data_IF_623284140138
#
_entry.id   IF_623284140138
#
_cell.length_a   1.000
_cell.length_b   1.000
_cell.length_c   1.000
_cell.angle_alpha   90.00
_cell.angle_beta   90.00
_cell.angle_gamma   90.00
#
_symmetry.space_group_name_H-M   'P 1'
#
loop_
_entity.id
_entity.type
_entity.pdbx_description
1 polymer ?
#
# COMPACT_ATOMS: atom_id res chain seq x y z
N UNK A 1 7.53 -5.28 54.97
CA UNK A 1 8.62 -5.00 54.93
C UNK A 1 10.03 -5.64 54.28
N UNK A 2 9.94 -5.94 52.59
CA UNK A 2 10.34 -6.35 51.88
C UNK A 2 11.15 -6.31 51.12
N UNK A 3 12.12 -5.50 50.37
CA UNK A 3 13.38 -4.68 49.81
C UNK A 3 13.25 -5.93 48.38
N UNK A 4 12.55 -5.46 47.13
CA UNK A 4 12.81 -6.22 45.86
C UNK A 4 14.05 -5.62 45.38
N UNK A 5 15.08 -6.04 44.83
CA UNK A 5 16.39 -6.00 44.46
C UNK A 5 16.47 -6.24 43.09
N UNK A 6 16.42 -5.02 41.84
CA UNK A 6 16.21 -5.11 40.54
C UNK A 6 17.58 -5.51 39.78
N UNK A 7 18.16 -6.07 39.08
CA UNK A 7 19.34 -6.93 38.45
C UNK A 7 19.29 -6.30 37.60
N UNK A 8 19.96 -5.68 36.67
CA UNK A 8 20.23 -5.28 35.43
C UNK A 8 20.94 -6.42 34.35
N UNK A 9 20.29 -6.24 33.14
CA UNK A 9 21.18 -7.76 32.48
C UNK A 9 22.12 -6.53 31.67
N UNK A 10 22.86 -7.13 31.38
CA UNK A 10 24.09 -6.40 30.32
C UNK A 10 23.80 -6.79 29.01
N UNK A 11 23.67 -5.83 28.50
CA UNK A 11 23.74 -5.81 26.67
C UNK A 11 25.41 -5.88 26.01
N UNK A 12 25.48 -7.32 25.57
CA UNK A 12 26.71 -7.71 24.66
C UNK A 12 26.32 -7.03 23.45
N UNK A 13 26.90 -6.83 22.26
CA UNK A 13 26.93 -5.91 21.56
C UNK A 13 26.21 -6.81 20.18
N UNK A 14 25.62 -6.32 19.56
CA UNK A 14 24.90 -6.74 18.17
C UNK A 14 25.72 -5.86 16.95
N UNK A 15 26.17 -6.72 15.74
CA UNK A 15 26.62 -5.71 14.57
C UNK A 15 25.03 -5.46 13.46
N UNK A 16 25.96 -4.22 13.15
CA UNK A 16 25.23 -3.35 12.21
C UNK A 16 24.26 -4.33 10.91
N UNK A 17 23.32 -4.86 11.00
CA UNK A 17 22.36 -5.41 9.62
C UNK A 17 21.36 -4.24 9.73
N UNK A 18 21.45 -3.85 7.81
CA UNK A 18 20.90 -2.36 7.30
C UNK A 18 18.95 -2.68 7.53
N UNK A 19 18.98 -1.27 8.20
CA UNK A 19 17.33 -1.01 8.11
C UNK A 19 16.59 -0.98 9.97
N UNK A 20 17.25 -1.32 10.46
CA UNK A 20 16.77 -0.97 11.91
C UNK A 20 16.89 0.71 12.43
N UNK A 21 15.59 1.48 12.82
CA UNK A 21 15.71 2.54 13.44
C UNK A 21 16.19 2.35 15.00
N UNK A 22 17.13 2.87 14.99
CA UNK A 22 17.43 3.32 16.98
C UNK A 22 16.93 4.24 17.45
N UNK A 23 15.29 4.28 18.39
CA UNK A 23 15.13 5.36 18.80
C UNK A 23 15.16 5.35 20.33
N UNK A 24 16.31 6.18 20.89
CA UNK A 24 16.56 6.50 21.98
C UNK A 24 15.41 7.52 22.89
N UNK A 25 14.94 7.05 23.70
CA UNK A 25 14.07 7.70 24.39
C UNK A 25 14.68 8.31 25.81
N UNK A 26 15.65 9.28 25.48
CA UNK A 26 15.64 10.03 27.05
C UNK A 26 15.96 11.43 26.86
N UNK A 27 14.79 12.24 27.11
CA UNK A 27 14.62 13.72 26.53
C UNK A 27 15.03 14.31 28.02
N UNK A 28 16.15 15.21 28.18
CA UNK A 28 16.48 16.22 28.26
C UNK A 28 16.34 17.72 27.82
N UNK A 29 15.79 18.73 28.03
CA UNK A 29 15.50 19.67 27.90
C UNK A 29 17.06 20.56 28.21
N UNK A 30 17.40 21.32 27.36
CA UNK A 30 18.54 22.38 28.08
C UNK A 30 18.48 23.53 27.00
N UNK A 31 18.16 24.16 27.12
CA UNK A 31 18.39 25.71 26.24
C UNK A 31 19.43 26.61 26.32
N UNK A 32 20.99 26.33 25.25
CA UNK A 32 21.39 27.28 25.44
C UNK A 32 22.46 27.62 23.88
N UNK A 33 21.73 28.72 23.38
CA UNK A 33 22.47 29.77 22.53
C UNK A 33 24.13 29.73 22.02
N UNK A 34 24.63 28.83 21.21
CA UNK A 34 25.99 29.44 20.79
C UNK A 34 25.68 29.51 19.65
N UNK A 35 26.23 30.92 18.50
CA UNK A 35 26.39 30.60 16.94
C UNK A 35 27.54 30.23 17.24
N UNK A 36 27.99 29.62 15.93
CA UNK A 36 29.13 29.02 14.86
C UNK A 36 28.77 29.24 13.75
N UNK A 37 29.68 30.51 12.93
CA UNK A 37 29.62 30.49 11.75
C UNK A 37 31.05 29.42 11.65
N UNK A 38 30.79 28.76 10.79
CA UNK A 38 32.08 28.22 9.60
C UNK A 38 31.52 28.58 7.95
N UNK A 39 32.55 28.94 7.77
CA UNK A 39 32.59 29.76 6.08
C UNK A 39 33.63 28.41 6.01
N UNK A 40 33.20 27.25 4.27
CA UNK A 40 33.66 26.76 3.62
C UNK A 40 33.64 27.54 1.87
N UNK A 41 34.83 27.34 1.68
CA UNK A 41 35.06 28.26 0.82
C UNK A 41 34.79 27.36 -0.85
N UNK A 42 34.30 28.50 -1.44
CA UNK A 42 33.98 28.25 -3.08
C UNK A 42 34.72 27.60 -3.82
N UNK A 43 34.36 25.97 -4.37
CA UNK A 43 35.05 25.19 -5.28
C UNK A 43 34.18 24.97 -6.50
N UNK A 44 34.08 26.34 -7.69
CA UNK A 44 33.75 26.08 -8.51
C UNK A 44 34.50 25.18 -9.73
N UNK A 45 33.89 24.14 -9.69
CA UNK A 45 33.18 23.03 -10.86
C UNK A 45 32.41 23.09 -11.81
N UNK A 46 32.81 23.87 -12.86
CA UNK A 46 32.38 23.76 -13.93
C UNK A 46 32.12 22.12 -14.63
N UNK A 47 31.21 21.37 -14.54
CA UNK A 47 30.59 20.49 -15.07
C UNK A 47 30.37 20.60 -16.23
N UNK A 48 30.58 20.44 -17.00
CA UNK A 48 30.46 20.11 -19.12
C UNK A 48 29.58 19.33 -19.14
N UNK A 49 28.00 19.82 -19.27
CA UNK A 49 27.37 18.84 -19.93
C UNK A 49 27.61 18.18 -21.22
N UNK A 50 27.78 16.88 -21.14
CA UNK A 50 28.06 15.65 -21.51
C UNK A 50 26.91 15.40 -22.37
N UNK A 51 26.45 15.65 -23.48
CA UNK A 51 24.58 15.25 -23.69
C UNK A 51 24.55 13.77 -23.26
N UNK A 52 23.12 13.96 -22.86
CA UNK A 52 22.15 12.79 -23.06
C UNK A 52 21.74 12.79 -24.02
N UNK A 53 22.71 11.07 -24.28
CA UNK A 53 22.14 10.31 -24.98
C UNK A 53 20.97 9.66 -23.85
N UNK A 54 19.79 9.52 -24.66
CA UNK A 54 18.32 8.88 -24.40
C UNK A 54 18.86 7.62 -24.18
N UNK A 55 18.71 7.35 -22.87
CA UNK A 55 18.81 6.06 -22.03
C UNK A 55 17.34 5.00 -22.50
N UNK A 56 17.52 3.82 -22.32
CA UNK A 56 16.50 2.84 -23.03
C UNK A 56 15.36 2.97 -21.45
N UNK A 57 14.26 3.19 -21.93
CA UNK A 57 12.81 3.63 -21.32
C UNK A 57 12.91 3.07 -20.22
N UNK A 58 13.84 3.13 -18.90
CA UNK A 58 12.93 2.68 -17.55
C UNK A 58 11.72 2.86 -17.49
N UNK A 59 10.81 1.55 -16.91
CA UNK A 59 9.76 1.61 -16.73
C UNK A 59 9.56 2.36 -15.44
N UNK A 60 8.78 3.50 -15.46
CA UNK A 60 8.71 4.21 -14.36
C UNK A 60 7.42 3.96 -13.15
N UNK A 61 8.64 3.60 -11.94
CA UNK A 61 8.40 2.51 -10.84
C UNK A 61 6.85 2.94 -10.27
N UNK A 62 6.96 4.86 -10.59
CA UNK A 62 5.36 4.71 -9.57
C UNK A 62 4.18 5.63 -10.73
N UNK A 63 4.16 5.40 -11.94
CA UNK A 63 3.38 5.58 -13.41
C UNK A 63 2.27 5.52 -12.74
N UNK A 64 1.75 4.31 -11.73
CA UNK A 64 0.27 3.98 -11.63
C UNK A 64 -0.47 4.91 -10.18
N UNK A 65 0.49 5.12 -9.19
CA UNK A 65 0.46 6.10 -8.51
C UNK A 65 -0.91 7.10 -8.56
N UNK A 66 -2.05 6.88 -8.70
CA UNK A 66 -3.06 8.01 -8.29
C UNK A 66 -3.90 7.88 -9.62
N UNK A 67 -3.04 7.08 -10.61
CA UNK A 67 -3.79 7.10 -11.86
C UNK A 67 -5.41 7.18 -11.78
N UNK A 68 -6.26 8.11 -12.87
CA UNK A 68 -7.55 8.13 -12.78
C UNK A 68 -8.12 8.66 -11.43
N UNK A 69 -7.72 9.47 -10.15
CA UNK A 69 -8.26 9.76 -8.90
C UNK A 69 -7.05 10.99 -8.35
N UNK A 70 -6.07 11.97 -9.84
CA UNK A 70 -5.85 12.80 -9.29
C UNK A 70 -4.45 13.34 -10.03
N UNK A 71 -3.75 12.27 -10.35
CA UNK A 71 -2.38 12.18 -10.69
C UNK A 71 -1.96 13.12 -12.37
N UNK A 72 -2.95 13.35 -12.39
CA UNK A 72 -3.10 14.61 -13.89
C UNK A 72 -2.55 15.86 -13.34
N UNK A 73 -2.97 15.96 -11.43
CA UNK A 73 -2.61 17.52 -10.98
C UNK A 73 -1.10 17.29 -10.52
N UNK A 74 -0.34 16.35 -11.15
CA UNK A 74 0.94 16.23 -11.13
C UNK A 74 1.42 17.03 -12.13
N UNK A 75 2.65 17.59 -11.99
CA UNK A 75 3.48 17.72 -13.62
C UNK A 75 4.06 16.61 -14.01
N UNK A 76 5.29 16.84 -14.89
CA UNK A 76 5.88 15.90 -15.48
C UNK A 76 7.26 15.59 -14.02
N UNK A 77 6.86 17.27 -14.16
CA UNK A 77 8.79 17.29 -13.01
C UNK A 77 8.47 17.06 -11.47
N UNK A 78 7.53 16.81 -11.00
CA UNK A 78 7.08 16.50 -9.73
C UNK A 78 6.30 14.78 -9.77
N UNK A 79 6.04 14.27 -11.11
CA UNK A 79 6.59 12.78 -11.52
C UNK A 79 7.74 12.07 -11.13
N UNK A 80 8.51 13.13 -11.99
CA UNK A 80 9.72 12.51 -12.29
C UNK A 80 10.74 12.82 -10.51
N UNK A 81 10.16 13.94 -9.82
CA UNK A 81 10.78 14.18 -8.26
C UNK A 81 10.43 12.49 -7.45
N UNK A 82 9.16 12.79 -7.75
CA UNK A 82 8.66 11.60 -7.27
C UNK A 82 9.25 10.05 -7.27
N UNK A 83 9.59 10.06 -8.58
CA UNK A 83 10.17 8.99 -9.52
C UNK A 83 11.80 8.43 -9.19
N UNK A 84 12.07 9.28 -8.73
CA UNK A 84 13.72 9.76 -8.61
C UNK A 84 13.87 9.84 -7.22
N UNK A 85 13.45 10.29 -6.51
CA UNK A 85 13.42 9.97 -4.40
C UNK A 85 13.19 8.26 -4.19
N UNK A 86 12.83 7.82 -4.95
CA UNK A 86 12.37 6.09 -4.31
C UNK A 86 14.16 5.61 -3.94
N UNK A 87 14.16 5.20 -2.89
CA UNK A 87 15.24 4.42 -2.46
C UNK A 87 15.47 3.06 -2.95
N UNK A 88 14.51 2.37 -3.08
CA UNK A 88 15.06 1.05 -4.24
C UNK A 88 13.61 0.22 -4.19
N UNK A 89 13.63 -0.49 -5.39
CA UNK A 89 12.69 -1.22 -5.70
C UNK A 89 13.25 -2.33 -4.99
N UNK A 90 11.87 -3.52 -4.40
CA UNK A 90 11.82 -4.46 -3.62
C UNK A 90 11.05 -5.57 -4.53
N UNK A 91 11.66 -6.74 -5.23
CA UNK A 91 11.05 -7.63 -5.66
C UNK A 91 10.66 -8.50 -4.14
N UNK A 92 9.11 -8.93 -4.19
CA UNK A 92 8.88 -9.51 -3.14
C UNK A 92 7.88 -11.23 -3.33
N UNK A 93 8.50 -11.77 -2.63
CA UNK A 93 8.05 -13.47 -2.60
C UNK A 93 6.30 -13.26 -2.58
N UNK A 94 6.01 -14.51 -2.93
CA UNK A 94 4.70 -14.26 -2.30
C UNK A 94 4.54 -14.91 -1.16
N UNK A 95 3.46 -14.49 -0.55
CA UNK A 95 3.47 -14.64 1.12
C UNK A 95 4.77 -14.06 2.00
N UNK A 96 4.81 -12.84 1.52
CA UNK A 96 6.06 -12.79 2.60
C UNK A 96 5.41 -11.59 3.45
N UNK A 97 5.89 -11.57 4.23
CA UNK A 97 5.84 -10.62 5.59
C UNK A 97 6.77 -9.02 5.29
N UNK A 98 6.11 -8.17 5.25
CA UNK A 98 6.87 -6.86 4.91
C UNK A 98 7.23 -6.40 6.08
N UNK A 99 6.18 -5.72 6.45
CA UNK A 99 5.89 -5.53 8.10
C UNK A 99 4.89 -6.37 9.16
N UNK A 100 5.60 -5.91 10.18
CA UNK A 100 5.13 -6.67 11.54
C UNK A 100 4.21 -5.58 12.26
N UNK A 101 2.64 -6.24 12.64
CA UNK A 101 1.83 -5.44 13.72
C UNK A 101 3.03 -4.75 14.84
N UNK A 102 2.84 -3.53 14.87
CA UNK A 102 3.48 -3.36 16.23
C UNK A 102 4.79 -2.66 16.04
N UNK A 103 5.04 -3.27 14.74
CA UNK A 103 7.17 -2.69 14.43
C UNK A 103 7.25 -1.31 13.63
N UNK A 104 8.12 -0.53 14.59
CA UNK A 104 8.48 0.66 14.56
C UNK A 104 8.92 -0.05 12.80
N UNK A 105 8.44 1.40 11.76
CA UNK A 105 8.69 2.03 10.66
C UNK A 105 9.27 3.02 10.19
N UNK A 106 10.35 3.33 9.73
CA UNK A 106 10.91 4.30 8.66
C UNK A 106 10.90 4.59 7.78
N UNK A 107 10.06 3.40 6.74
CA UNK A 107 9.77 3.70 5.40
C UNK A 107 8.60 3.42 4.87
N UNK A 108 7.88 3.87 3.85
CA UNK A 108 6.84 3.43 2.86
C UNK A 108 6.84 2.88 1.68
N UNK A 109 5.84 1.60 1.45
CA UNK A 109 5.61 0.89 0.37
C UNK A 109 4.88 1.04 -0.75
N UNK A 110 5.18 1.80 -1.87
CA UNK A 110 3.93 2.26 -3.14
C UNK A 110 4.30 0.58 -4.16
N UNK A 111 2.99 -0.38 -4.34
CA UNK A 111 3.13 -1.20 -4.89
C UNK A 111 3.29 -0.87 -6.52
N UNK A 112 3.77 -1.64 -6.85
CA UNK A 112 4.01 -1.23 -8.74
C UNK A 112 3.70 -2.52 -9.33
N UNK A 113 4.17 -3.56 -9.17
CA UNK A 113 3.47 -4.56 -9.72
C UNK A 113 3.01 -5.88 -8.72
N UNK A 114 1.83 -6.65 -9.01
CA UNK A 114 0.92 -7.64 -7.89
C UNK A 114 0.43 -6.90 -6.71
N UNK A 115 0.15 -8.12 -5.73
CA UNK A 115 -0.87 -7.35 -4.73
C UNK A 115 -0.42 -7.76 -3.53
N UNK A 116 -0.87 -6.71 -2.29
CA UNK A 116 -0.11 -6.67 -1.01
C UNK A 116 -1.42 -6.36 -0.30
N UNK A 117 -1.71 -7.08 0.92
CA UNK A 117 -2.65 -6.83 1.84
C UNK A 117 -2.30 -6.79 3.30
N UNK A 118 -3.42 -6.08 4.13
CA UNK A 118 -2.90 -5.82 5.33
C UNK A 118 -3.90 -6.68 6.27
N UNK A 119 -3.19 -7.37 7.12
CA UNK A 119 -3.85 -8.01 7.60
C UNK A 119 -4.29 -7.91 9.02
N UNK A 120 -5.04 -8.69 10.11
CA UNK A 120 -5.03 -8.86 11.76
C UNK A 120 -5.66 -10.00 11.63
N UNK A 121 -4.92 -10.85 12.80
CA UNK A 121 -4.90 -12.32 13.21
C UNK A 121 -5.41 -12.06 14.80
N UNK A 122 -6.30 -13.19 14.94
CA UNK A 122 -6.99 -13.21 16.61
C UNK A 122 -5.74 -14.28 16.81
N UNK A 123 -5.46 -14.27 18.45
CA UNK A 123 -4.65 -15.61 18.82
C UNK A 123 -4.41 -17.15 18.45
N UNK A 124 -5.49 -17.26 17.94
CA UNK A 124 -6.06 -18.94 17.27
C UNK A 124 -5.44 -18.87 15.69
N UNK A 125 -5.13 -18.11 15.18
CA UNK A 125 -4.28 -18.20 14.05
C UNK A 125 -5.83 -17.82 12.67
N UNK A 126 -7.09 -16.99 12.73
CA UNK A 126 -7.88 -16.83 11.99
C UNK A 126 -7.07 -15.54 11.50
N UNK A 127 -6.56 -15.49 10.58
CA UNK A 127 -6.54 -14.11 9.75
C UNK A 127 -7.40 -13.42 8.93
N UNK A 128 -7.92 -12.03 9.07
CA UNK A 128 -8.62 -11.50 8.78
C UNK A 128 -8.05 -10.63 7.65
N UNK A 129 -8.40 -10.27 6.35
CA UNK A 129 -7.67 -9.18 5.73
C UNK A 129 -8.72 -8.37 5.78
N UNK A 130 -7.60 -6.65 5.71
CA UNK A 130 -8.18 -5.40 6.75
C UNK A 130 -8.26 -4.89 5.00
N UNK A 131 -7.39 -4.49 4.51
CA UNK A 131 -7.19 -4.10 3.25
C UNK A 131 -6.14 -5.26 1.67
N UNK A 132 -6.85 -4.32 0.90
CA UNK A 132 -5.94 -5.34 -0.40
C UNK A 132 -5.41 -4.14 -1.21
N UNK A 133 -4.34 -3.66 -1.58
CA UNK A 133 -3.64 -2.81 -2.24
C UNK A 133 -3.17 -3.50 -3.55
N UNK A 134 -2.98 -2.17 -4.79
CA UNK A 134 -2.92 -2.98 -5.86
C UNK A 134 -1.75 -1.95 -6.26
N UNK A 135 -1.26 -2.69 -8.04
CA UNK A 135 -0.62 -1.20 -8.42
C UNK A 135 -1.02 -0.39 -8.69
N UNK A 136 -0.42 1.15 -7.97
CA UNK A 136 -0.05 2.11 -7.63
C UNK A 136 -0.63 2.81 -6.56
N UNK A 137 -0.90 1.97 -5.08
CA UNK A 137 -1.22 2.30 -4.19
C UNK A 137 -0.32 2.53 -3.20
N UNK A 138 -0.13 3.55 -2.07
CA UNK A 138 0.85 2.79 -0.82
C UNK A 138 -0.20 2.20 0.44
N UNK A 139 0.60 1.42 0.88
CA UNK A 139 0.42 0.02 1.34
C UNK A 139 0.17 0.68 2.94
N UNK A 140 1.10 1.71 3.22
CA UNK A 140 1.18 1.79 4.41
C UNK A 140 2.02 3.19 4.69
N UNK A 141 1.19 4.31 4.13
CA UNK A 141 1.14 6.00 4.50
C UNK A 141 1.18 6.53 5.71
N UNK A 142 -0.10 5.90 6.04
CA UNK A 142 -0.15 6.08 7.83
C UNK A 142 1.34 6.21 8.73
N UNK A 143 1.77 4.86 8.17
CA UNK A 143 2.93 4.45 9.19
C UNK A 143 3.74 6.03 8.91
N UNK A 144 4.01 6.51 7.98
CA UNK A 144 4.83 7.91 7.96
C UNK A 144 4.67 9.09 9.06
N UNK A 145 3.31 8.92 9.79
CA UNK A 145 2.81 9.36 10.18
C UNK A 145 3.01 8.96 12.08
N UNK A 146 2.44 7.51 11.79
CA UNK A 146 1.77 6.71 13.07
C UNK A 146 3.62 6.22 13.11
N UNK A 147 4.25 6.26 12.81
CA UNK A 147 5.54 5.09 12.72
C UNK A 147 5.71 4.07 13.26
N UNK A 148 4.14 3.18 13.22
CA UNK A 148 4.38 1.97 13.55
C UNK A 148 2.70 1.73 13.02
N UNK A 149 2.66 0.23 12.16
CA UNK A 149 1.52 -0.40 11.58
C UNK A 149 0.51 -0.72 12.82
N UNK A 150 -0.96 -1.10 12.76
CA UNK A 150 -1.76 -1.78 13.72
C UNK A 150 -2.22 -3.33 13.03
N UNK A 151 -1.79 -3.41 12.12
CA UNK A 151 -1.28 -5.05 11.21
C UNK A 151 -0.60 -5.14 10.32
N UNK A 152 -0.77 -6.25 10.22
CA UNK A 152 0.89 -6.91 9.13
C UNK A 152 0.51 -6.68 7.82
N UNK A 153 1.50 -6.35 6.93
CA UNK A 153 1.50 -5.99 5.67
C UNK A 153 2.31 -7.75 4.86
N UNK A 154 0.98 -8.31 3.81
CA UNK A 154 2.34 -9.33 3.49
C UNK A 154 1.48 -9.46 2.20
N UNK A 155 2.54 -9.66 1.27
CA UNK A 155 2.17 -9.54 0.13
C UNK A 155 1.16 -10.89 -0.51
N UNK A 156 0.56 -11.09 -1.36
CA UNK A 156 -1.06 -12.29 -2.34
C UNK A 156 0.19 -13.08 -2.65
N UNK A 157 0.83 -12.59 -4.21
CA UNK A 157 1.63 -13.08 -4.81
C UNK A 157 3.07 -12.82 -4.87
N UNK A 158 3.92 -13.17 -5.86
CA UNK A 158 4.73 -12.39 -6.19
C UNK A 158 4.72 -10.91 -6.09
N UNK A 159 5.02 -9.84 -5.88
CA UNK A 159 5.32 -8.52 -6.29
C UNK A 159 6.36 -7.93 -6.35
N UNK A 160 6.39 -6.41 -6.55
CA UNK A 160 7.71 -5.10 -6.46
C UNK A 160 6.73 -4.00 -6.06
N UNK A 161 7.58 -3.78 -5.18
CA UNK A 161 7.48 -2.38 -3.99
C UNK A 161 8.58 -1.17 -4.61
N UNK A 162 8.15 -0.16 -4.45
CA UNK A 162 8.71 0.54 -4.38
C UNK A 162 8.96 1.52 -3.14
N UNK A 163 10.09 1.68 -2.60
CA UNK A 163 10.37 2.02 -0.75
C UNK A 163 10.59 3.20 -0.78
N UNK A 164 9.95 4.10 0.07
CA UNK A 164 10.31 5.15 0.57
C UNK A 164 10.47 5.15 1.26
N UNK A 165 11.66 6.40 2.08
CA UNK A 165 12.13 6.66 3.40
C UNK A 165 11.03 7.71 4.18
N UNK A 166 10.71 7.44 5.44
CA UNK A 166 10.04 8.72 5.76
C UNK A 166 10.65 9.96 5.56
N UNK A 167 12.23 9.94 5.51
CA UNK A 167 12.88 11.49 5.69
C UNK A 167 12.89 11.93 4.22
N UNK A 168 12.82 10.74 3.30
CA UNK A 168 12.31 11.30 1.72
C UNK A 168 10.82 11.49 1.52
N UNK A 169 10.06 10.67 2.22
CA UNK A 169 8.22 11.83 2.02
C UNK A 169 8.14 13.09 2.99
N UNK A 170 9.34 13.25 3.69
CA UNK A 170 8.99 14.47 4.52
C UNK A 170 9.64 15.31 3.98
N UNK A 171 10.67 15.09 3.07
CA UNK A 171 11.38 16.26 2.34
C UNK A 171 10.82 16.98 1.00
N UNK A 172 10.01 15.66 0.19
CA UNK A 172 9.30 15.69 -0.95
C UNK A 172 7.60 16.61 -0.57
N UNK A 173 7.36 16.57 0.68
CA UNK A 173 6.12 17.08 1.33
C UNK A 173 6.51 18.50 1.60
N UNK A 174 7.77 19.08 1.81
CA UNK A 174 7.97 20.03 2.28
C UNK A 174 8.56 21.06 1.22
N UNK A 175 9.06 19.81 -0.14
CA UNK A 175 9.63 21.04 -1.60
C UNK A 175 8.30 20.62 -1.99
N UNK A 176 7.48 20.49 -2.32
CA UNK A 176 5.98 20.05 -3.31
C UNK A 176 4.91 19.68 -2.33
N UNK A 177 3.85 21.04 -2.49
CA UNK A 177 3.16 20.75 -1.64
C UNK A 177 1.99 20.42 -2.58
N UNK A 178 2.44 19.87 -3.72
CA UNK A 178 0.87 18.74 -4.43
C UNK A 178 0.96 17.57 -4.31
N UNK A 179 2.60 17.12 -3.99
CA UNK A 179 3.04 15.55 -3.52
C UNK A 179 2.64 15.73 -2.27
N UNK A 180 2.45 16.66 -1.14
CA UNK A 180 2.08 16.44 -0.08
C UNK A 180 0.68 16.47 -0.15
N UNK A 181 -0.10 16.44 -0.86
CA UNK A 181 -1.76 17.06 -1.38
C UNK A 181 -1.97 15.00 -1.32
N UNK A 182 -0.87 14.85 -2.81
CA UNK A 182 -1.46 13.67 -3.19
C UNK A 182 -1.09 12.48 -2.22
N UNK A 183 -0.04 12.67 -1.09
CA UNK A 183 0.05 11.98 -0.19
C UNK A 183 -1.56 11.68 0.85
N UNK A 184 -1.90 12.95 0.91
CA UNK A 184 -2.87 13.12 1.64
C UNK A 184 -4.05 12.31 1.34
N UNK A 185 -4.68 12.82 -0.14
CA UNK A 185 -5.50 12.39 -1.03
C UNK A 185 -5.44 10.94 -0.84
N UNK A 186 -4.54 9.88 -0.92
CA UNK A 186 -4.06 8.57 -1.29
C UNK A 186 -4.56 8.49 0.01
N UNK A 187 -4.11 8.59 1.24
CA UNK A 187 -4.66 8.57 2.55
C UNK A 187 -6.33 8.21 2.93
N UNK A 188 -6.83 9.32 2.35
CA UNK A 188 -8.00 9.65 1.92
C UNK A 188 -9.06 8.62 1.52
N UNK A 189 -8.48 8.13 0.41
CA UNK A 189 -8.76 7.56 -0.54
C UNK A 189 -8.98 5.70 0.37
N UNK A 190 -7.75 5.45 0.71
CA UNK A 190 -7.60 4.20 1.44
C UNK A 190 -8.65 3.98 2.46
N UNK A 191 -8.70 5.41 3.53
CA UNK A 191 -10.01 5.67 4.54
C UNK A 191 -11.55 5.17 3.82
N UNK A 192 -11.64 5.70 3.04
CA UNK A 192 -12.78 5.70 1.92
C UNK A 192 -13.10 4.35 1.49
N UNK A 193 -12.27 3.35 1.18
CA UNK A 193 -12.16 1.99 0.61
C UNK A 193 -12.68 1.27 1.98
N UNK A 194 -11.65 1.34 3.37
CA UNK A 194 -11.69 1.06 4.44
C UNK A 194 -13.60 0.73 5.01
N UNK A 195 -14.13 1.97 4.82
CA UNK A 195 -15.50 2.78 4.95
C UNK A 195 -16.61 1.32 4.23
N UNK A 196 -16.31 1.66 3.06
CA UNK A 196 -16.58 0.54 2.58
C UNK A 196 -16.80 -0.90 2.69
N UNK A 197 -15.71 -0.96 2.87
CA UNK A 197 -15.11 -2.70 3.29
C UNK A 197 -16.27 -2.80 4.45
N UNK A 198 -15.83 -1.65 5.74
CA UNK A 198 -16.60 -2.04 7.08
C UNK A 198 -18.66 -2.02 6.62
N UNK A 199 -18.97 -1.86 5.94
CA UNK A 199 -20.37 -1.50 5.21
C UNK A 199 -20.64 -3.07 4.83
N UNK A 200 -19.32 -3.32 3.23
CA UNK A 200 -19.79 -4.52 2.98
C UNK A 200 -20.01 -5.90 4.10
N UNK A 201 -18.82 -5.91 5.06
CA UNK A 201 -18.64 -7.12 6.08
C UNK A 201 -19.93 -6.64 6.99
N UNK A 202 -20.73 -5.74 7.21
CA UNK A 202 -21.75 -5.89 8.22
C UNK A 202 -23.04 -5.65 7.77
N UNK A 203 -23.09 -5.38 6.68
CA UNK A 203 -24.63 -5.49 5.99
C UNK A 203 -24.91 -6.14 4.93
N UNK A 204 -23.84 -6.42 4.10
CA UNK A 204 -24.04 -7.14 2.64
C UNK A 204 -23.60 -8.57 2.98
N UNK A 205 -25.07 -9.33 2.25
CA UNK A 205 -24.76 -11.31 2.63
C UNK A 205 -24.04 -11.69 1.74
N UNK A 206 -23.76 -13.00 1.44
CA UNK A 206 -22.67 -13.63 1.41
C UNK A 206 -22.60 -13.49 -0.55
N UNK A 207 -23.23 -13.51 -1.09
CA UNK A 207 -23.10 -13.58 -3.06
C UNK A 207 -22.84 -12.00 -3.21
N UNK A 208 -23.81 -11.16 -2.32
CA UNK A 208 -23.32 -9.49 -2.06
C UNK A 208 -22.23 -9.13 -1.39
N UNK A 209 -21.54 -9.94 -0.93
CA UNK A 209 -20.07 -9.74 -0.44
C UNK A 209 -19.50 -9.68 -2.12
N UNK A 210 -19.01 -10.92 -2.19
CA UNK A 210 -18.37 -11.51 -3.21
C UNK A 210 -18.50 -10.44 -4.26
N UNK A 211 -20.13 -10.24 -4.96
CA UNK A 211 -20.45 -9.22 -6.10
C UNK A 211 -19.54 -8.13 -6.00
N UNK A 212 -19.59 -7.33 -4.48
CA UNK A 212 -19.04 -5.67 -4.15
C UNK A 212 -17.59 -6.02 -4.28
N UNK A 213 -17.25 -7.20 -4.04
CA UNK A 213 -15.48 -6.74 -4.18
C UNK A 213 -14.83 -7.30 -5.12
N UNK A 214 -15.33 -7.99 -6.63
CA UNK A 214 -15.19 -8.27 -7.20
C UNK A 214 -15.54 -7.22 -8.26
N UNK A 215 -16.81 -5.73 -8.24
CA UNK A 215 -16.54 -5.33 -8.78
C UNK A 215 -15.92 -3.67 -8.86
N UNK A 216 -15.50 -3.82 -7.22
CA UNK A 216 -14.61 -2.96 -6.59
C UNK A 216 -13.32 -2.83 -7.33
N UNK A 217 -12.84 -4.10 -6.68
CA UNK A 217 -11.32 -4.70 -7.59
C UNK A 217 -10.98 -4.34 -9.77
N UNK A 218 -12.66 -4.99 -9.96
CA UNK A 218 -12.71 -4.19 -11.45
C UNK A 218 -12.34 -2.50 -11.93
N UNK A 219 -12.78 -2.29 -10.90
CA UNK A 219 -13.18 -0.88 -11.28
C UNK A 219 -11.73 -0.04 -11.06
N UNK A 220 -10.97 -0.54 -9.72
CA UNK A 220 -10.04 -0.12 -9.60
C UNK A 220 -8.44 -0.51 -10.14
N UNK A 221 -8.91 -1.94 -10.53
CA UNK A 221 -7.88 -2.49 -12.17
C UNK A 221 -7.87 -1.75 -13.15
N UNK A 222 -9.31 -1.51 -13.67
CA UNK A 222 -9.59 -0.58 -14.78
C UNK A 222 -8.83 0.73 -14.45
N UNK A 223 -9.19 1.34 -13.82
CA UNK A 223 -8.00 3.18 -13.64
C UNK A 223 -6.76 2.88 -14.19
N UNK A 224 -5.99 1.63 -13.53
CA UNK A 224 -4.51 1.89 -13.61
C UNK A 224 -4.25 0.91 -14.31
N UNK A 225 -4.75 0.53 -15.70
CA UNK A 225 -4.83 -0.26 -16.94
C UNK A 225 -4.98 -1.37 -17.32
N UNK A 226 -5.09 -2.30 -15.71
CA UNK A 226 -5.16 -3.59 -15.30
C UNK A 226 -5.88 -4.91 -15.70
N UNK A 227 -6.91 -4.16 -15.78
CA UNK A 227 -8.35 -4.53 -16.39
C UNK A 227 -8.74 -4.46 -17.72
N UNK A 228 -8.92 -5.34 -18.69
CA UNK A 228 -9.47 -5.06 -19.94
C UNK A 228 -10.46 -5.96 -20.35
N UNK A 229 -11.30 -5.47 -20.53
CA UNK A 229 -12.92 -6.22 -21.30
C UNK A 229 -13.63 -6.83 -20.24
N UNK A 230 -13.90 -6.08 -19.12
CA UNK A 230 -14.02 -6.76 -18.11
C UNK A 230 -13.31 -7.95 -17.21
N UNK A 231 -11.99 -8.29 -17.83
CA UNK A 231 -11.58 -9.26 -17.07
C UNK A 231 -10.21 -9.03 -16.95
N UNK A 232 -9.75 -9.65 -15.43
CA UNK A 232 -8.22 -9.08 -14.43
C UNK A 232 -7.44 -10.54 -14.58
N UNK A 233 -6.47 -10.39 -14.08
CA UNK A 233 -5.50 -11.24 -13.37
C UNK A 233 -6.27 -10.97 -11.76
N UNK A 234 -6.27 -11.82 -10.61
CA UNK A 234 -6.26 -11.81 -9.26
C UNK A 234 -5.75 -13.10 -8.87
N UNK A 235 -4.64 -12.82 -8.23
CA UNK A 235 -3.74 -13.92 -7.22
C UNK A 235 -4.68 -14.31 -5.87
N UNK A 236 -5.22 -14.04 -5.58
CA UNK A 236 -6.05 -14.66 -4.60
C UNK A 236 -6.69 -15.62 -4.41
N UNK A 237 -6.17 -16.26 -3.93
CA UNK A 237 -6.95 -17.92 -3.21
C UNK A 237 -8.33 -17.78 -2.63
N UNK A 238 -9.08 -18.54 -2.79
CA UNK A 238 -10.73 -18.78 -2.05
C UNK A 238 -10.24 -18.91 -0.65
N UNK A 239 -9.35 -19.11 0.34
CA UNK A 239 -9.04 -19.06 1.36
C UNK A 239 -8.48 -17.04 1.74
N UNK A 240 -8.25 -16.90 0.74
CA UNK A 240 -7.72 -15.20 0.35
C UNK A 240 -9.19 -14.57 0.74
N UNK A 241 -9.80 -14.99 -0.55
CA UNK A 241 -11.38 -14.27 -0.44
C UNK A 241 -12.00 -14.63 0.44
N UNK A 242 -11.80 -15.73 1.53
CA UNK A 242 -12.36 -16.26 3.03
C UNK A 242 -12.06 -15.29 3.67
N UNK A 243 -10.85 -14.93 4.03
CA UNK A 243 -10.01 -13.85 4.73
C UNK A 243 -10.70 -12.53 4.48
N UNK A 244 -10.99 -12.22 3.61
CA UNK A 244 -11.23 -10.65 3.10
C UNK A 244 -13.22 -10.39 2.85
N UNK A 245 -13.72 -11.66 2.96
CA UNK A 245 -15.17 -11.38 3.19
C UNK A 245 -16.05 -11.84 4.50
N UNK A 246 -15.21 -12.45 5.27
CA UNK A 246 -15.23 -13.54 6.45
C UNK A 246 -16.29 -14.52 6.41
N UNK A 247 -15.79 -15.54 4.75
CA UNK A 247 -16.35 -16.49 4.87
C UNK A 247 -15.50 -17.36 4.74
N UNK A 248 -16.24 -18.81 4.79
CA UNK A 248 -15.25 -20.31 4.73
C UNK A 248 -15.37 -20.28 3.29
N UNK A 249 -13.95 -21.52 2.95
CA UNK A 249 -13.56 -21.80 2.00
C UNK A 249 -14.48 -22.61 0.93
N UNK A 250 -15.71 -22.89 1.64
CA UNK A 250 -16.94 -24.29 1.59
C UNK A 250 -18.09 -22.96 0.51
N UNK A 251 -18.19 -21.84 1.97
CA UNK A 251 -18.88 -20.94 1.40
C UNK A 251 -18.92 -20.03 0.18
N UNK A 252 -17.09 -19.86 0.05
CA UNK A 252 -17.11 -18.66 -0.86
C UNK A 252 -17.05 -19.95 -2.30
N UNK A 253 -17.07 -21.46 -2.39
CA UNK A 253 -16.85 -22.21 -3.87
C UNK A 253 -18.28 -21.76 -3.99
N UNK A 254 -19.60 -22.18 -3.06
CA UNK A 254 -20.87 -22.29 -3.82
C UNK A 254 -21.07 -21.04 -3.95
N UNK A 255 -21.00 -19.63 -3.43
CA UNK A 255 -20.97 -18.47 -3.90
C UNK A 255 -20.63 -18.31 -5.22
N UNK A 256 -19.07 -18.53 -5.76
CA UNK A 256 -18.78 -18.52 -6.95
C UNK A 256 -19.34 -19.28 -7.91
N UNK A 257 -19.87 -20.37 -7.87
CA UNK A 257 -20.53 -21.81 -8.62
C UNK A 257 -21.54 -20.60 -9.24
N UNK A 258 -22.52 -19.80 -8.19
CA UNK A 258 -23.93 -19.74 -8.41
C UNK A 258 -23.65 -18.39 -9.63
N UNK A 259 -22.96 -17.57 -8.85
CA UNK A 259 -22.13 -16.22 -10.21
C UNK A 259 -22.46 -17.34 -11.20
N UNK A 260 -21.55 -17.68 -11.35
CA UNK A 260 -21.11 -18.60 -12.47
C UNK A 260 -22.24 -18.76 -13.41
N UNK A 261 -23.03 -20.17 -12.54
CA UNK A 261 -24.51 -20.66 -13.23
C UNK A 261 -25.48 -19.50 -13.69
N UNK A 262 -25.44 -18.56 -12.73
CA UNK A 262 -26.16 -17.26 -13.35
C UNK A 262 -25.50 -16.26 -14.57
N UNK A 263 -24.35 -16.05 -15.36
CA UNK A 263 -23.60 -15.82 -16.10
C UNK A 263 -23.42 -14.51 -15.81
N UNK A 264 -22.94 -14.12 -14.24
CA UNK A 264 -23.01 -12.54 -13.62
C UNK A 264 -21.16 -12.63 -13.84
N UNK A 265 -20.19 -13.85 -13.43
CA UNK A 265 -19.04 -13.77 -12.90
C UNK A 265 -18.08 -15.35 -13.01
N UNK A 266 -17.17 -15.22 -13.32
CA UNK A 266 -16.26 -16.56 -13.92
C UNK A 266 -15.56 -16.01 -12.96
N UNK A 267 -14.35 -16.69 -12.13
CA UNK A 267 -13.34 -16.60 -11.39
C UNK A 267 -12.74 -18.10 -11.33
N UNK A 268 -11.67 -18.28 -12.48
CA UNK A 268 -10.75 -19.10 -12.42
C UNK A 268 -9.46 -19.25 -12.88
N UNK A 269 -8.51 -20.28 -12.23
CA UNK A 269 -6.33 -20.40 -12.59
C UNK A 269 -6.35 -18.85 -11.90
N UNK A 270 -7.10 -18.00 -10.93
CA UNK A 270 -6.63 -16.72 -11.12
C UNK A 270 -7.03 -15.83 -12.35
N UNK A 271 -7.98 -15.68 -12.98
CA UNK A 271 -8.36 -15.29 -14.03
C UNK A 271 -10.05 -14.40 -13.39
N UNK A 272 -10.38 -13.28 -13.76
CA UNK A 272 -11.49 -12.93 -13.20
C UNK A 272 -11.82 -12.66 -14.82
N UNK A 273 -13.20 -13.01 -14.83
CA UNK A 273 -14.20 -12.48 -16.10
C UNK A 273 -15.73 -12.26 -15.23
N UNK A 274 -15.99 -10.61 -15.75
CA UNK A 274 -17.35 -10.34 -15.43
C UNK A 274 -18.16 -10.58 -16.57
N UNK A 275 -19.23 -11.15 -16.74
CA UNK A 275 -20.00 -11.26 -17.93
C UNK A 275 -21.14 -10.18 -17.74
N UNK A 276 -21.64 -10.13 -16.60
CA UNK A 276 -22.51 -8.56 -16.94
C UNK A 276 -22.54 -8.18 -15.55
N UNK A 277 -21.32 -6.79 -16.39
CA UNK A 277 -20.97 -5.77 -14.40
C UNK A 277 -22.52 -5.19 -14.09
N UNK A 278 -23.61 -4.68 -14.85
CA UNK A 278 -24.65 -4.20 -14.60
C UNK A 278 -25.11 -4.98 -13.37
N UNK A 279 -25.29 -6.35 -13.52
CA UNK A 279 -26.08 -6.86 -13.13
C UNK A 279 -25.33 -7.54 -11.68
N UNK A 280 -24.14 -7.84 -11.70
CA UNK A 280 -23.04 -8.03 -11.10
C UNK A 280 -23.21 -6.68 -9.49
N UNK A 281 -23.42 -5.52 -10.20
CA UNK A 281 -23.26 -4.27 -9.61
C UNK A 281 -24.45 -4.34 -8.77
N UNK A 282 -25.55 -4.41 -9.55
CA UNK A 282 -26.77 -4.29 -8.62
C UNK A 282 -26.38 -5.52 -7.54
N UNK A 283 -26.36 -6.31 -7.69
CA UNK A 283 -26.06 -7.89 -6.72
C UNK A 283 -25.44 -7.39 -5.59
N UNK A 284 -24.11 -6.90 -5.89
CA UNK A 284 -23.09 -6.65 -5.29
C UNK A 284 -23.63 -5.12 -4.12
N UNK A 285 -24.89 -3.89 -4.71
CA UNK A 285 -25.19 -2.91 -4.11
C UNK A 285 -23.48 -1.86 -4.42
N UNK A 286 -23.26 -1.96 -5.20
CA UNK A 286 -21.29 -1.05 -5.61
C UNK A 286 -22.06 -0.48 -6.63
N UNK A 287 -21.51 0.72 -5.67
CA UNK A 287 -21.71 2.25 -6.20
C UNK A 287 -19.80 2.18 -6.13
N UNK A 288 -19.46 2.85 -7.39
CA UNK A 288 -18.14 3.08 -7.55
C UNK A 288 -17.58 4.68 -6.88
N UNK A 289 -18.83 5.58 -6.64
CA UNK A 289 -18.85 6.93 -6.06
C UNK A 289 -17.44 7.16 -5.02
N UNK A 290 -17.42 6.59 -4.07
CA UNK A 290 -16.15 6.15 -2.97
C UNK A 290 -14.81 5.87 -3.57
N UNK A 291 -14.61 5.30 -4.62
CA UNK A 291 -13.50 5.22 -5.46
C UNK A 291 -12.87 6.47 -5.98
N UNK A 292 -13.63 7.47 -5.63
CA UNK A 292 -13.20 8.76 -6.13
C UNK A 292 -12.51 8.90 -7.64
N UNK A 293 -13.40 8.14 -9.15
CA UNK A 293 -12.73 8.25 -9.57
C UNK A 293 -12.79 9.55 -10.59
N UNK A 294 -11.28 10.28 -11.54
CA UNK A 294 -11.82 11.33 -12.14
C UNK A 294 -12.84 10.67 -13.32
N UNK A 295 -13.78 11.77 -13.27
CA UNK A 295 -14.56 11.91 -14.36
C UNK A 295 -14.04 12.07 -15.68
#
# INVERSE_FOLDING_TARGET
MQKFDAGRPQMTGFGRKQGVCDWNLDGHHDHALASRVYAFGFFHRTIQIVGLTSLPGGKMNSSKFLTGRGRERLTLEEQTLLEDSSSNVQAVKARETLVRRGKPVCSSMLVTEGFVCRSASKHRGQRQMVSLHIPGDFVDLDGFKLKRLDNDVVSIGPAKVTVYSHDTLASLSERCSRLAESFWLSSLLDAAIHRAWIFRLGRLEAEERVAHLFCELHARLEMVGLAQNASFGLPLTQSDLGAALSLTGVHINRVLRSLRERGLLTFQSRQVKIHDRKALAKLGDFDPAYLYAAT
#
